data_IF_854108664540
#
_entry.id   IF_854108664540
#
_cell.length_a   1.000
_cell.length_b   1.000
_cell.length_c   1.000
_cell.angle_alpha   90.00
_cell.angle_beta   90.00
_cell.angle_gamma   90.00
#
_symmetry.space_group_name_H-M   'P 1'
#
loop_
_entity.id
_entity.type
_entity.pdbx_description
1 polymer ?
#
# COMPACT_ATOMS: atom_id res chain seq x y z
N UNK A 1 7.19 8.77 1.81
CA UNK A 1 7.89 9.94 1.47
C UNK A 1 8.69 10.80 2.68
N UNK A 2 9.73 9.84 3.01
CA UNK A 2 10.84 10.60 4.44
C UNK A 2 11.68 11.41 4.22
N UNK A 3 11.65 12.48 4.51
CA UNK A 3 12.70 13.52 3.84
C UNK A 3 13.92 13.74 5.16
N UNK A 4 13.50 12.68 5.82
CA UNK A 4 15.05 12.09 6.83
C UNK A 4 15.05 10.48 6.87
N UNK A 5 15.22 9.85 6.27
CA UNK A 5 15.28 8.42 6.27
C UNK A 5 16.76 8.01 6.86
N UNK A 6 17.25 7.57 7.82
CA UNK A 6 18.25 7.04 8.05
C UNK A 6 17.81 5.38 8.65
N UNK A 7 18.88 4.41 8.04
CA UNK A 7 18.65 3.19 8.76
C UNK A 7 20.35 2.57 8.99
N UNK A 8 20.42 2.26 9.98
CA UNK A 8 21.34 1.82 10.50
C UNK A 8 22.68 2.69 10.33
N UNK A 9 22.66 3.62 10.65
CA UNK A 9 23.56 5.03 10.61
C UNK A 9 23.82 5.69 9.08
N UNK A 10 23.08 4.69 8.18
CA UNK A 10 23.07 5.08 6.87
C UNK A 10 22.04 5.91 6.35
N UNK A 11 22.28 7.91 6.09
CA UNK A 11 21.14 8.23 5.52
C UNK A 11 20.87 8.24 4.30
N UNK A 12 19.65 8.69 4.17
CA UNK A 12 18.83 8.60 2.86
C UNK A 12 19.54 10.48 2.14
N UNK A 13 20.28 10.31 1.01
CA UNK A 13 21.09 11.60 0.81
C UNK A 13 20.37 11.80 -0.84
N UNK A 14 19.43 12.58 -1.05
CA UNK A 14 18.89 13.19 -2.02
C UNK A 14 19.17 14.99 -2.60
N UNK A 15 19.45 14.53 -4.01
CA UNK A 15 19.26 16.01 -4.58
C UNK A 15 17.92 16.63 -4.71
N UNK A 16 16.90 15.98 -4.34
CA UNK A 16 15.10 16.98 -4.50
C UNK A 16 14.87 16.93 -3.12
N UNK A 17 13.49 17.55 -3.01
CA UNK A 17 12.93 17.36 -1.60
C UNK A 17 11.96 16.35 -1.23
N UNK A 18 11.85 15.51 -2.53
CA UNK A 18 11.21 14.24 -2.13
C UNK A 18 12.11 13.05 -3.21
N UNK A 19 12.61 12.17 -2.31
CA UNK A 19 13.26 10.86 -3.02
C UNK A 19 12.32 10.19 -4.10
N UNK A 20 12.92 9.88 -5.30
CA UNK A 20 12.16 9.14 -6.38
C UNK A 20 12.45 7.50 -5.65
N UNK A 21 11.20 6.79 -6.14
CA UNK A 21 11.66 5.69 -6.39
C UNK A 21 12.75 4.90 -6.46
N UNK A 22 13.07 5.13 -7.52
CA UNK A 22 14.84 4.34 -8.07
C UNK A 22 15.64 5.05 -6.51
N UNK A 23 15.83 6.36 -6.21
CA UNK A 23 16.91 6.52 -4.92
C UNK A 23 16.56 5.83 -4.18
N UNK A 24 15.39 5.78 -3.84
CA UNK A 24 14.79 4.94 -2.32
C UNK A 24 15.34 3.22 -2.77
N UNK A 25 15.27 2.90 -3.71
CA UNK A 25 15.87 1.23 -3.90
C UNK A 25 16.84 1.15 -3.89
N UNK A 26 17.73 2.21 -4.88
CA UNK A 26 18.85 2.52 -4.69
C UNK A 26 19.81 2.51 -3.18
N UNK A 27 19.03 3.26 -2.19
CA UNK A 27 19.53 3.40 -1.21
C UNK A 27 19.24 2.05 -0.09
N UNK A 28 18.09 1.24 0.00
CA UNK A 28 18.11 0.49 0.49
C UNK A 28 18.81 -0.75 0.07
N UNK A 29 19.33 -0.90 -1.34
CA UNK A 29 20.72 -1.70 -1.74
C UNK A 29 21.81 -1.59 -0.85
N UNK A 30 22.50 -0.06 -0.78
CA UNK A 30 23.46 0.04 -0.18
C UNK A 30 23.77 -0.19 1.03
N UNK A 31 22.27 -0.03 1.96
CA UNK A 31 22.12 -0.45 3.18
C UNK A 31 22.37 -2.10 3.64
N UNK A 32 22.35 -3.02 2.53
CA UNK A 32 22.09 -4.08 2.33
C UNK A 32 23.66 -4.65 2.48
N UNK A 33 23.91 -3.71 1.23
CA UNK A 33 25.54 -4.27 1.06
C UNK A 33 26.69 -4.07 2.18
N UNK A 34 26.17 -2.66 2.79
CA UNK A 34 27.36 -2.12 3.47
C UNK A 34 27.19 -2.96 5.02
N UNK A 35 26.01 -3.25 5.03
CA UNK A 35 25.72 -4.23 6.44
C UNK A 35 25.64 -5.24 6.43
N UNK A 36 25.87 -5.87 4.91
CA UNK A 36 26.08 -7.31 5.03
C UNK A 36 24.81 -8.68 5.53
N UNK A 37 23.82 -7.61 5.06
CA UNK A 37 22.55 -8.50 5.78
C UNK A 37 22.31 -9.66 4.71
N UNK A 38 21.36 -10.64 5.47
CA UNK A 38 21.17 -12.11 4.65
C UNK A 38 19.73 -11.87 4.22
N UNK A 39 19.92 -10.90 3.19
CA UNK A 39 18.48 -10.72 2.03
C UNK A 39 18.53 -12.25 1.32
N UNK A 40 17.12 -12.52 1.16
CA UNK A 40 16.56 -13.47 0.21
C UNK A 40 15.43 -12.76 -0.67
N UNK A 41 16.16 -12.84 -2.22
CA UNK A 41 15.23 -11.87 -2.88
C UNK A 41 14.57 -12.99 -3.89
N UNK A 42 13.55 -13.08 -3.92
CA UNK A 42 12.83 -13.73 -5.28
C UNK A 42 12.41 -14.87 -4.35
N UNK A 43 12.23 -14.55 -3.10
CA UNK A 43 11.54 -15.75 -2.12
C UNK A 43 10.17 -15.11 -1.80
N UNK A 44 8.79 -15.41 -2.13
CA UNK A 44 7.68 -15.28 -1.70
C UNK A 44 7.37 -16.18 -0.31
N UNK A 45 6.94 -15.32 0.95
CA UNK A 45 6.67 -16.14 2.03
C UNK A 45 5.01 -16.58 1.72
N UNK A 46 4.79 -17.77 1.22
CA UNK A 46 3.76 -18.67 1.39
C UNK A 46 2.94 -19.17 2.38
N UNK A 47 3.23 -19.25 3.55
CA UNK A 47 2.93 -19.91 4.72
C UNK A 47 3.66 -19.95 6.11
N UNK A 48 3.34 -19.91 7.42
CA UNK A 48 4.40 -19.91 8.38
C UNK A 48 2.89 -20.58 9.55
N UNK A 49 4.29 -21.52 9.98
CA UNK A 49 3.56 -22.36 11.02
C UNK A 49 3.95 -22.47 12.54
N UNK A 50 3.58 -22.20 13.22
CA UNK A 50 4.16 -22.22 14.93
C UNK A 50 4.44 -24.06 15.21
N UNK A 51 5.59 -23.82 15.61
CA UNK A 51 6.23 -25.24 16.72
C UNK A 51 5.67 -25.63 17.62
N UNK A 52 6.33 -26.47 18.60
CA UNK A 52 6.42 -26.40 19.39
C UNK A 52 7.40 -25.30 20.46
N UNK A 53 8.57 -25.11 19.14
CA UNK A 53 9.63 -23.87 19.70
C UNK A 53 9.78 -23.19 18.50
N UNK A 54 9.58 -21.77 18.44
CA UNK A 54 9.83 -21.07 17.31
C UNK A 54 8.88 -21.41 16.07
N UNK A 55 9.07 -20.94 14.75
CA UNK A 55 8.33 -21.47 13.64
C UNK A 55 9.21 -22.05 12.41
N UNK A 56 8.17 -22.39 11.27
CA UNK A 56 8.68 -22.36 10.15
C UNK A 56 8.27 -21.79 9.72
N UNK A 57 8.99 -21.06 8.49
CA UNK A 57 8.57 -20.51 7.67
C UNK A 57 8.71 -21.29 5.98
N UNK A 58 8.23 -20.93 5.19
CA UNK A 58 7.89 -21.71 4.00
C UNK A 58 7.70 -20.70 2.72
N UNK A 59 8.63 -20.49 2.02
CA UNK A 59 8.70 -19.72 1.02
C UNK A 59 8.60 -20.12 -0.66
N UNK A 60 7.93 -19.47 -1.54
CA UNK A 60 8.68 -20.29 -3.03
C UNK A 60 9.47 -19.04 -3.75
N UNK A 61 10.13 -19.73 -4.14
CA UNK A 61 11.35 -18.89 -5.28
C UNK A 61 10.74 -18.51 -6.65
N UNK A 62 10.98 -17.88 -7.54
CA UNK A 62 10.70 -17.69 -8.81
C UNK A 62 10.49 -18.73 -9.91
N UNK A 63 11.72 -19.39 -9.31
CA UNK A 63 11.94 -20.94 -10.26
C UNK A 63 11.22 -21.75 -9.38
N UNK A 64 10.00 -21.68 -8.82
CA UNK A 64 9.41 -22.86 -8.26
C UNK A 64 9.72 -23.73 -6.92
N UNK A 65 10.69 -23.50 -6.71
CA UNK A 65 11.29 -24.36 -5.62
C UNK A 65 10.57 -23.71 -4.31
N UNK A 66 10.24 -24.81 -3.34
CA UNK A 66 9.85 -24.13 -1.94
C UNK A 66 11.38 -24.89 -1.36
N UNK A 67 11.02 -23.83 -0.11
CA UNK A 67 11.96 -23.07 1.41
C UNK A 67 11.61 -23.32 1.94
N UNK A 68 12.05 -24.06 2.92
CA UNK A 68 11.49 -23.92 4.35
C UNK A 68 12.98 -23.61 5.35
N UNK A 69 13.13 -22.54 6.46
CA UNK A 69 13.21 -21.95 7.10
C UNK A 69 12.35 -22.30 8.90
N UNK A 70 13.41 -22.10 9.68
CA UNK A 70 13.06 -22.55 11.29
C UNK A 70 13.72 -21.59 11.68
N UNK A 71 12.66 -20.37 12.69
CA UNK A 71 13.48 -19.74 13.11
C UNK A 71 12.55 -19.41 14.46
N UNK A 72 13.57 -18.66 15.76
CA UNK A 72 12.93 -18.46 17.19
C UNK A 72 11.67 -17.34 17.05
N UNK A 73 12.05 -16.34 16.61
CA UNK A 73 10.75 -15.27 16.26
C UNK A 73 11.06 -14.93 14.72
N UNK A 74 9.52 -14.66 14.53
CA UNK A 74 9.28 -13.78 13.18
C UNK A 74 9.09 -12.25 13.22
N UNK A 75 9.37 -11.87 12.44
CA UNK A 75 8.92 -10.20 12.23
C UNK A 75 8.13 -10.34 11.03
N UNK A 76 6.75 -9.92 10.66
CA UNK A 76 6.03 -9.56 9.58
C UNK A 76 6.27 -7.91 9.51
N UNK A 77 6.64 -7.79 8.01
CA UNK A 77 6.46 -6.50 7.57
C UNK A 77 6.12 -6.59 6.02
N UNK A 78 5.36 -7.27 5.74
CA UNK A 78 5.03 -7.41 4.04
C UNK A 78 4.25 -5.78 3.78
N UNK A 79 4.02 -4.88 4.70
CA UNK A 79 2.83 -3.83 4.23
C UNK A 79 1.76 -4.23 3.79
N UNK A 80 1.19 -3.31 3.01
CA UNK A 80 -0.42 -3.28 2.29
C UNK A 80 -0.53 -3.42 0.65
N UNK A 81 0.65 -3.09 0.11
CA UNK A 81 0.42 -2.16 -1.10
C UNK A 81 0.08 -3.18 -2.07
N UNK A 82 0.37 -4.57 -1.75
CA UNK A 82 0.21 -5.65 -2.91
C UNK A 82 -1.52 -6.01 -2.73
N UNK A 83 -2.02 -5.43 -1.70
CA UNK A 83 -3.17 -5.90 -1.88
C UNK A 83 -4.54 -4.52 -2.03
N UNK A 84 -4.94 -4.19 -3.30
CA UNK A 84 -6.19 -3.55 -3.82
C UNK A 84 -7.24 -3.57 -3.35
N UNK A 85 -8.13 -2.76 -3.13
CA UNK A 85 -9.46 -2.42 -2.65
C UNK A 85 -9.93 -2.90 -4.39
N UNK A 86 -10.47 -4.19 -4.29
CA UNK A 86 -11.41 -4.39 -5.32
C UNK A 86 -12.72 -3.35 -5.23
N UNK A 87 -13.55 -3.21 -6.51
CA UNK A 87 -14.98 -2.33 -6.35
C UNK A 87 -16.11 -3.90 -6.54
N UNK A 88 -15.43 -4.81 -7.49
CA UNK A 88 -16.45 -6.19 -6.96
C UNK A 88 -17.64 -5.33 -8.53
N UNK A 89 -17.07 -4.39 -9.36
CA UNK A 89 -18.00 -4.26 -10.39
C UNK A 89 -17.61 -4.75 -11.81
N UNK A 90 -18.99 -5.09 -12.47
CA UNK A 90 -18.58 -5.57 -14.07
C UNK A 90 -17.27 -4.81 -14.58
N UNK A 91 -16.59 -5.82 -15.21
CA UNK A 91 -15.63 -5.25 -16.21
C UNK A 91 -14.25 -4.71 -15.28
N UNK A 92 -14.52 -4.61 -14.18
CA UNK A 92 -12.97 -3.89 -13.20
C UNK A 92 -11.81 -5.03 -13.92
N UNK A 93 -11.77 -6.37 -14.18
CA UNK A 93 -10.60 -7.08 -14.59
C UNK A 93 -10.44 -6.84 -16.10
N UNK A 94 -10.85 -5.90 -16.25
CA UNK A 94 -10.69 -5.76 -18.23
C UNK A 94 -9.35 -5.40 -18.04
N UNK A 95 -8.45 -5.58 -19.41
CA UNK A 95 -6.93 -5.24 -19.60
C UNK A 95 -6.56 -3.69 -19.41
N UNK A 96 -7.33 -2.76 -19.87
CA UNK A 96 -7.96 -1.24 -19.63
C UNK A 96 -7.99 -1.06 -18.45
N UNK A 97 -8.18 -1.70 -17.50
CA UNK A 97 -8.48 -1.23 -15.74
C UNK A 97 -7.10 -1.67 -15.19
N UNK A 98 -6.25 -0.74 -14.33
CA UNK A 98 -5.38 -1.13 -13.05
C UNK A 98 -5.82 -0.45 -11.88
N UNK A 99 -5.33 -0.92 -11.12
CA UNK A 99 -5.19 -0.72 -9.36
C UNK A 99 -4.28 0.27 -9.03
N UNK A 100 -2.63 0.08 -10.40
CA UNK A 100 -1.56 0.91 -10.00
C UNK A 100 -1.28 1.65 -10.93
N UNK A 101 -0.93 2.85 -10.85
CA UNK A 101 -0.52 3.55 -11.20
C UNK A 101 0.96 3.50 -11.39
N UNK A 102 1.55 3.76 -12.48
CA UNK A 102 3.41 3.84 -12.76
C UNK A 102 3.92 5.06 -13.29
N UNK A 103 3.23 5.14 -14.54
CA UNK A 103 3.93 6.75 -15.16
C UNK A 103 2.52 7.42 -16.44
N UNK A 104 2.96 8.16 -16.74
CA UNK A 104 1.85 8.99 -17.30
C UNK A 104 2.18 9.09 -18.77
N UNK A 105 3.59 9.18 -19.04
CA UNK A 105 3.95 8.99 -20.58
C UNK A 105 2.99 8.38 -21.92
N UNK A 106 2.51 6.95 -21.47
CA UNK A 106 1.54 6.22 -22.43
C UNK A 106 0.57 6.79 -22.39
N UNK A 107 -0.14 7.55 -22.08
CA UNK A 107 -1.28 8.33 -21.56
C UNK A 107 -1.75 9.76 -22.66
N UNK A 108 -0.60 9.66 -22.98
CA UNK A 108 -0.72 11.22 -23.95
C UNK A 108 -1.73 11.52 -25.07
N UNK A 109 -2.80 12.19 -24.93
CA UNK A 109 -3.73 12.49 -25.67
C UNK A 109 -5.09 11.46 -25.54
N UNK A 110 -4.55 10.42 -24.82
CA UNK A 110 -5.58 9.34 -24.10
C UNK A 110 -6.85 9.96 -22.78
N UNK A 111 -8.15 9.71 -23.34
CA UNK A 111 -8.92 9.90 -22.32
C UNK A 111 -8.71 8.92 -21.17
N UNK A 112 -8.61 9.49 -20.03
CA UNK A 112 -8.43 8.40 -18.49
C UNK A 112 -9.19 9.18 -17.88
N UNK A 113 -9.73 7.67 -17.51
CA UNK A 113 -10.63 7.91 -15.66
C UNK A 113 -9.67 7.37 -14.40
N UNK A 114 -9.81 8.24 -13.49
CA UNK A 114 -9.95 7.93 -12.30
C UNK A 114 -10.82 7.49 -11.06
N UNK A 115 -10.71 6.64 -10.94
CA UNK A 115 -12.01 6.00 -9.76
C UNK A 115 -11.01 6.52 -8.43
N UNK A 116 -11.19 7.26 -7.39
CA UNK A 116 -10.99 7.36 -6.14
C UNK A 116 -10.53 8.89 -6.27
N UNK A 117 -9.93 9.33 -4.63
CA UNK A 117 -9.79 10.68 -4.91
C UNK A 117 -9.02 10.82 -2.79
N UNK A 118 -8.11 9.59 -3.01
CA UNK A 118 -7.03 9.61 -2.02
C UNK A 118 -5.53 10.49 -2.86
N UNK A 119 -4.82 10.09 -2.03
CA UNK A 119 -3.42 11.01 -2.36
C UNK A 119 -2.94 10.07 -3.96
N UNK A 120 -2.91 8.82 -3.69
CA UNK A 120 -2.50 8.10 -5.11
C UNK A 120 -3.21 8.43 -5.99
N UNK A 121 -4.74 8.58 -5.95
CA UNK A 121 -5.19 9.34 -7.13
C UNK A 121 -4.61 10.69 -7.51
N UNK A 122 -4.77 11.29 -6.62
CA UNK A 122 -4.59 13.12 -7.29
C UNK A 122 -3.21 13.05 -7.37
N UNK A 123 -2.10 12.12 -7.10
CA UNK A 123 -0.64 11.86 -7.76
C UNK A 123 -0.68 11.86 -8.61
N UNK A 124 -1.45 10.87 -8.97
CA UNK A 124 -1.57 9.99 -10.87
C UNK A 124 -2.49 11.35 -11.79
N UNK A 125 -3.67 12.25 -11.16
CA UNK A 125 -4.63 12.91 -11.87
C UNK A 125 -3.18 14.17 -12.13
N UNK A 126 -2.45 14.45 -11.58
CA UNK A 126 -1.57 15.40 -11.85
C UNK A 126 -0.82 15.54 -12.47
N UNK A 127 -0.18 14.14 -12.52
CA UNK A 127 0.76 13.50 -13.69
C UNK A 127 0.77 13.45 -14.63
N UNK A 128 -0.53 12.75 -14.96
CA UNK A 128 -1.27 12.64 -16.53
C UNK A 128 -2.08 14.01 -16.80
N UNK A 129 -1.98 14.84 -16.07
CA UNK A 129 -2.47 16.00 -16.81
C UNK A 129 -1.20 16.86 -16.75
N UNK A 130 0.05 16.52 -16.38
CA UNK A 130 0.89 17.20 -16.63
C UNK A 130 1.57 17.01 -18.36
N UNK A 131 1.20 15.51 -18.12
CA UNK A 131 1.57 14.46 -19.86
C UNK A 131 0.90 14.82 -20.95
N UNK A 132 -0.66 15.53 -20.14
CA UNK A 132 -1.34 16.11 -21.54
C UNK A 132 -2.52 14.64 -21.76
N UNK A 133 -3.00 14.15 -21.04
CA UNK A 133 -3.89 13.45 -20.99
C UNK A 133 -5.64 14.32 -20.79
N UNK A 134 -6.25 13.81 -20.70
CA UNK A 134 -7.42 14.06 -20.42
C UNK A 134 -8.02 13.48 -19.49
N UNK A 135 -8.30 13.66 -18.57
CA UNK A 135 -7.94 13.17 -17.14
C UNK A 135 -9.75 13.20 -16.57
N UNK A 136 -10.21 12.99 -16.00
CA UNK A 136 -11.35 12.31 -15.46
C UNK A 136 -11.51 11.88 -14.10
N UNK A 137 -12.07 12.00 -12.82
CA UNK A 137 -11.63 11.60 -11.66
C UNK A 137 -13.37 11.34 -11.36
N UNK A 138 -13.81 10.08 -10.21
CA UNK A 138 -14.63 9.53 -10.06
C UNK A 138 -14.96 9.52 -8.50
N UNK A 139 -15.49 10.20 -7.76
CA UNK A 139 -15.34 9.89 -6.39
C UNK A 139 -16.87 10.26 -5.61
N UNK A 140 -17.09 9.02 -5.06
CA UNK A 140 -18.27 8.83 -4.01
C UNK A 140 -18.98 9.60 -3.32
N UNK A 141 -17.95 10.64 -2.80
CA UNK A 141 -17.90 11.59 -1.45
C UNK A 141 -18.42 12.76 -2.72
N UNK A 142 -18.71 13.62 -1.52
CA UNK A 142 -19.31 15.88 -2.07
C UNK A 142 -17.67 16.33 -1.89
N UNK A 143 -16.51 15.84 -2.02
CA UNK A 143 -15.12 16.35 -1.92
C UNK A 143 -13.78 16.28 -1.98
N UNK A 144 -13.07 16.56 -1.89
CA UNK A 144 -11.54 15.73 -2.17
C UNK A 144 -12.09 15.51 -0.57
N UNK A 145 -10.91 14.36 -0.23
CA UNK A 145 -10.48 13.84 1.43
C UNK A 145 -9.47 15.14 1.98
N UNK A 146 -10.35 14.94 3.56
CA UNK A 146 -9.53 15.80 4.67
C UNK A 146 -8.59 15.24 4.38
N UNK A 147 -8.11 13.75 3.83
CA UNK A 147 -6.58 13.16 4.69
C UNK A 147 -5.23 13.91 3.10
N UNK A 148 -5.99 14.23 2.06
CA UNK A 148 -5.70 14.54 1.10
C UNK A 148 -4.04 15.48 1.67
N UNK A 149 -3.16 15.18 1.04
CA UNK A 149 -1.63 16.03 1.70
C UNK A 149 -1.99 17.00 1.21
N UNK A 150 -1.50 17.88 2.18
CA UNK A 150 -1.91 19.44 2.11
C UNK A 150 -0.84 20.02 0.46
N UNK A 151 0.33 19.15 0.26
CA UNK A 151 0.65 20.17 -0.77
C UNK A 151 0.09 19.56 -1.99
N UNK A 152 -0.22 18.34 -1.70
CA UNK A 152 -1.02 17.88 -3.26
C UNK A 152 -2.68 18.42 -3.46
N UNK A 153 -2.87 18.84 -3.02
CA UNK A 153 -4.79 19.89 -2.55
C UNK A 153 -4.84 20.50 -3.61
N UNK A 154 -4.39 22.00 -3.38
CA UNK A 154 -4.46 22.82 -3.91
C UNK A 154 -3.85 23.11 -5.37
N UNK A 155 -3.12 22.17 -5.63
CA UNK A 155 -2.88 22.07 -7.18
C UNK A 155 -4.03 21.36 -7.72
N UNK A 156 -4.01 19.82 -7.32
CA UNK A 156 -5.56 19.57 -8.24
C UNK A 156 -6.78 20.66 -7.75
N UNK A 157 -6.79 21.00 -6.85
CA UNK A 157 -8.14 21.85 -6.82
C UNK A 157 -8.00 23.24 -7.71
N UNK A 158 -7.03 23.76 -7.93
CA UNK A 158 -6.93 24.39 -9.13
C UNK A 158 -6.82 24.35 -10.82
N UNK A 159 -6.22 22.60 -10.43
CA UNK A 159 -6.92 22.07 -12.20
C UNK A 159 -8.31 21.54 -12.03
N UNK A 160 -8.81 21.68 -11.01
CA UNK A 160 -10.35 21.00 -11.56
C UNK A 160 -10.99 22.26 -11.59
N UNK A 161 -10.57 23.72 -10.58
CA UNK A 161 -11.55 24.68 -10.70
C UNK A 161 -11.14 25.77 -12.38
N UNK A 162 -10.14 25.30 -13.07
CA UNK A 162 -9.99 25.54 -14.46
C UNK A 162 -10.33 24.82 -15.35
N UNK A 163 -11.13 23.43 -14.57
CA UNK A 163 -11.68 22.83 -15.93
C UNK A 163 -10.50 21.64 -16.79
N UNK A 164 -9.15 21.85 -16.66
CA UNK A 164 -8.40 20.98 -16.98
C UNK A 164 -8.39 19.33 -16.07
N UNK A 165 -8.67 18.71 -15.24
CA UNK A 165 -9.17 17.74 -14.65
C UNK A 165 -10.24 17.87 -14.07
N UNK A 166 -11.64 17.17 -14.69
CA UNK A 166 -13.11 16.93 -14.57
C UNK A 166 -13.28 15.86 -13.65
N UNK A 167 -14.36 16.56 -12.34
CA UNK A 167 -14.73 15.58 -11.42
C UNK A 167 -16.05 15.52 -11.25
N UNK A 168 -16.43 13.87 -11.23
CA UNK A 168 -17.47 13.52 -10.87
C UNK A 168 -17.89 13.01 -9.19
N UNK A 169 -18.33 14.47 -8.15
CA UNK A 169 -18.34 13.90 -6.77
C UNK A 169 -19.67 13.49 -6.85
N UNK A 170 -19.88 12.93 -5.76
CA UNK A 170 -21.46 12.04 -5.44
C UNK A 170 -21.53 10.56 -6.39
N UNK A 171 -20.86 10.46 -6.97
CA UNK A 171 -20.53 9.38 -8.20
C UNK A 171 -19.99 7.84 -7.70
N UNK A 172 -20.54 6.87 -7.95
CA UNK A 172 -20.45 5.61 -7.95
C UNK A 172 -19.88 4.71 -9.31
N UNK A 173 -19.12 4.14 -9.91
CA UNK A 173 -19.08 3.45 -10.63
C UNK A 173 -19.44 2.42 -10.31
N UNK A 174 -20.53 1.88 -11.64
CA UNK A 174 -21.29 0.60 -11.81
C UNK A 174 -21.09 -0.22 -12.71
N UNK A 175 -19.81 0.05 -14.00
CA UNK A 175 -19.82 -0.75 -14.53
C UNK A 175 -18.21 0.24 -15.51
N UNK A 176 -17.26 -0.98 -15.97
CA UNK A 176 -16.46 -0.45 -16.70
C UNK A 176 -16.23 -1.12 -18.27
N UNK A 177 -15.98 -0.68 -19.51
CA UNK A 177 -16.40 -1.06 -20.51
C UNK A 177 -14.84 -1.36 -21.23
N UNK A 178 -14.61 -1.43 -22.53
CA UNK A 178 -13.39 -1.27 -23.04
C UNK A 178 -13.35 0.31 -23.54
N UNK A 179 -14.66 0.89 -23.83
CA UNK A 179 -13.99 2.01 -24.02
C UNK A 179 -15.08 3.42 -23.34
N UNK A 180 -15.60 3.05 -22.09
CA UNK A 180 -15.87 3.80 -21.13
C UNK A 180 -16.40 3.41 -19.70
N UNK A 181 -16.79 4.51 -18.52
CA UNK A 181 -16.64 3.92 -17.17
C UNK A 181 -18.18 4.13 -17.10
N UNK A 182 -19.13 3.95 -16.68
CA UNK A 182 -20.48 4.38 -16.35
C UNK A 182 -20.21 4.38 -14.74
N UNK A 183 -21.09 5.44 -14.54
CA UNK A 183 -21.29 6.11 -13.37
C UNK A 183 -22.96 5.96 -13.00
N UNK A 184 -23.41 6.12 -11.94
CA UNK A 184 -24.25 6.47 -11.04
C UNK A 184 -24.04 7.84 -9.99
N UNK A 185 -24.63 9.19 -10.62
CA UNK A 185 -24.25 10.01 -9.60
C UNK A 185 -25.67 10.32 -8.98
N UNK A 186 -25.29 10.85 -7.73
CA UNK A 186 -26.21 11.28 -6.97
C UNK A 186 -26.78 13.01 -6.88
N UNK A 187 -27.87 13.23 -7.55
CA UNK A 187 -28.30 14.54 -7.86
C UNK A 187 -28.31 15.38 -6.16
N UNK A 188 -28.60 16.68 -5.95
CA UNK A 188 -29.08 17.60 -5.38
C UNK A 188 -30.33 17.01 -4.17
N UNK A 189 -31.19 16.69 -5.35
CA UNK A 189 -32.49 16.15 -5.06
C UNK A 189 -32.45 14.64 -4.71
N UNK A 190 -31.46 13.83 -4.29
CA UNK A 190 -31.47 12.48 -4.43
C UNK A 190 -31.73 11.54 -5.54
N UNK A 191 -32.18 12.36 -6.88
CA UNK A 191 -32.71 11.31 -7.95
C UNK A 191 -30.97 10.53 -8.27
N UNK A 192 -30.78 9.58 -8.83
CA UNK A 192 -29.68 9.34 -9.98
C UNK A 192 -29.89 9.45 -10.96
N UNK A 193 -28.51 10.19 -11.69
CA UNK A 193 -27.86 10.13 -12.69
C UNK A 193 -27.09 9.21 -13.53
N UNK A 194 -27.86 8.60 -14.64
CA UNK A 194 -26.46 7.85 -14.78
C UNK A 194 -25.38 8.65 -15.90
N UNK A 195 -24.12 8.62 -16.10
CA UNK A 195 -23.45 9.11 -16.82
C UNK A 195 -22.25 8.29 -17.68
N UNK A 196 -21.99 8.57 -18.84
CA UNK A 196 -21.07 7.80 -19.39
C UNK A 196 -20.25 8.19 -19.55
N UNK A 197 -18.29 8.27 -19.13
CA UNK A 197 -17.32 8.47 -19.88
C UNK A 197 -16.44 7.85 -20.64
N UNK A 198 -16.35 8.25 -21.72
CA UNK A 198 -15.56 8.16 -22.80
C UNK A 198 -14.12 7.95 -21.83
N UNK A 199 -13.54 6.44 -22.12
CA UNK A 199 -12.26 5.93 -21.14
C UNK A 199 -11.47 5.34 -22.43
N UNK A 200 -10.35 5.59 -22.69
CA UNK A 200 -9.16 4.41 -23.03
C UNK A 200 -8.50 3.76 -21.91
N UNK A 201 -8.08 4.07 -20.39
CA UNK A 201 -8.14 3.57 -19.54
C UNK A 201 -8.35 4.12 -18.26
N UNK A 202 -8.80 2.96 -17.75
CA UNK A 202 -9.22 3.33 -15.91
C UNK A 202 -8.05 2.85 -15.08
N UNK A 203 -7.76 3.90 -13.97
CA UNK A 203 -7.11 3.17 -13.10
C UNK A 203 -7.91 3.48 -12.05
N UNK A 204 -8.35 2.33 -11.16
CA UNK A 204 -9.04 2.29 -9.97
C UNK A 204 -8.01 2.00 -8.71
N UNK A 205 -8.06 3.87 -8.50
CA UNK A 205 -7.03 4.22 -7.00
C UNK A 205 -8.15 4.02 -5.74
N UNK A 206 -8.65 2.81 -5.34
CA UNK A 206 -9.59 2.73 -4.29
C UNK A 206 -8.77 2.94 -3.23
N UNK A 207 -7.97 2.38 -2.74
CA UNK A 207 -6.81 2.21 -1.71
C UNK A 207 -6.33 0.67 -1.74
N UNK A 208 -6.27 0.18 -0.46
CA UNK A 208 -5.19 -0.67 -0.19
C UNK A 208 -5.63 -1.26 1.13
N UNK A 209 -5.86 -2.21 1.03
CA UNK A 209 -5.75 -2.98 2.76
C UNK A 209 -4.43 -4.18 3.12
N UNK A 210 -3.74 -4.25 4.43
CA UNK A 210 -2.60 -5.39 4.77
C UNK A 210 -3.47 -6.79 4.66
N UNK A 211 -2.99 -7.68 4.27
CA UNK A 211 -3.67 -8.85 4.22
C UNK A 211 -3.24 -9.63 5.16
N UNK A 212 -4.49 -10.37 5.82
CA UNK A 212 -4.65 -11.01 7.13
C UNK A 212 -3.57 -12.64 6.83
N UNK A 213 -3.92 -12.85 5.59
CA UNK A 213 -3.59 -14.56 5.03
C UNK A 213 -2.43 -15.01 6.16
N UNK A 214 -1.17 -14.73 5.88
CA UNK A 214 -0.29 -15.37 6.91
C UNK A 214 -0.43 -15.09 8.35
N UNK A 215 -1.00 -14.12 8.62
CA UNK A 215 -1.26 -13.65 10.06
C UNK A 215 -2.03 -14.66 11.15
N UNK A 216 -3.60 -14.98 9.86
CA UNK A 216 -4.35 -16.03 10.53
C UNK A 216 -4.06 -17.14 10.17
N UNK A 217 -3.22 -17.61 9.30
CA UNK A 217 -2.45 -19.17 8.90
C UNK A 217 -1.44 -19.27 10.17
N UNK A 218 -1.12 -18.76 10.70
CA UNK A 218 -0.26 -19.02 12.57
C UNK A 218 -1.00 -18.46 13.60
N UNK A 219 -1.96 -18.07 13.31
CA UNK A 219 -3.39 -17.58 14.68
C UNK A 219 -3.31 -16.60 15.59
N UNK A 220 -3.01 -15.68 14.81
CA UNK A 220 -3.13 -14.24 15.47
C UNK A 220 -4.61 -13.71 15.71
N UNK A 221 -4.53 -12.95 16.20
CA UNK A 221 -6.18 -12.34 16.67
C UNK A 221 -6.07 -11.39 15.49
N UNK A 222 -6.99 -11.43 14.92
CA UNK A 222 -7.49 -10.07 13.80
C UNK A 222 -8.59 -9.63 14.57
N UNK A 223 -8.98 -8.55 14.64
CA UNK A 223 -10.31 -7.27 14.50
C UNK A 223 -10.84 -7.26 13.48
N UNK A 224 -12.14 -7.56 13.98
CA UNK A 224 -13.46 -7.42 12.87
C UNK A 224 -13.94 -6.22 12.37
N UNK A 225 -13.58 -5.08 13.50
CA UNK A 225 -13.57 -3.58 13.10
C UNK A 225 -13.31 -3.37 11.91
N UNK A 226 -11.48 -3.59 11.59
CA UNK A 226 -10.72 -3.41 10.57
C UNK A 226 -9.74 -3.91 10.16
N UNK A 227 -9.82 -5.03 10.38
CA UNK A 227 -9.00 -6.13 10.02
C UNK A 227 -7.83 -5.58 10.55
N UNK A 228 -7.32 -5.07 11.77
CA UNK A 228 -6.22 -5.08 11.88
C UNK A 228 -5.92 -5.94 13.12
N UNK A 229 -4.28 -6.87 13.50
CA UNK A 229 -4.25 -8.01 14.04
C UNK A 229 -3.91 -7.26 15.84
N UNK A 230 -4.19 -7.90 16.34
CA UNK A 230 -3.93 -7.72 18.20
C UNK A 230 -2.57 -7.86 17.88
N UNK A 231 -2.13 -6.13 19.08
CA UNK A 231 -0.97 -6.18 19.01
C UNK A 231 -0.31 -5.52 20.16
N UNK A 232 0.72 -6.30 20.95
CA UNK A 232 1.05 -5.32 22.10
C UNK A 232 1.79 -3.58 21.91
N UNK A 233 1.55 -2.99 22.27
CA UNK A 233 1.95 -1.61 22.07
C UNK A 233 3.39 -1.07 22.32
N UNK A 234 4.03 -1.61 22.95
CA UNK A 234 5.26 -1.30 23.51
C UNK A 234 6.11 -2.54 22.73
N UNK A 235 5.61 -3.56 22.13
CA UNK A 235 7.11 -4.53 21.34
C UNK A 235 6.64 -4.99 19.97
N UNK A 236 5.39 -4.65 19.49
CA UNK A 236 4.62 -5.10 18.65
C UNK A 236 4.46 -6.75 17.88
N UNK A 237 4.78 -7.65 19.61
CA UNK A 237 4.50 -8.38 19.39
C UNK A 237 2.39 -9.54 19.23
N UNK A 238 2.54 -10.06 18.65
CA UNK A 238 1.03 -10.44 18.58
C UNK A 238 0.53 -11.00 19.42
N UNK A 239 -0.58 -11.67 19.69
CA UNK A 239 -1.12 -12.85 21.04
C UNK A 239 -0.75 -14.03 20.23
N UNK A 240 0.77 -14.26 19.66
CA UNK A 240 1.18 -15.44 19.12
C UNK A 240 2.76 -15.51 19.63
N UNK A 241 3.01 -15.76 20.87
CA UNK A 241 4.63 -15.37 21.16
C UNK A 241 5.37 -16.13 20.31
N UNK A 242 6.46 -14.64 20.88
CA UNK A 242 7.66 -14.82 19.30
C UNK A 242 7.40 -14.44 17.69
N UNK A 243 5.75 -14.04 17.56
CA UNK A 243 5.49 -13.60 15.98
C UNK A 243 5.49 -12.20 16.05
N UNK A 244 5.88 -11.02 15.81
CA UNK A 244 5.68 -9.83 15.91
C UNK A 244 5.20 -8.91 14.31
N UNK A 245 4.72 -8.19 14.15
CA UNK A 245 4.07 -7.20 12.85
C UNK A 245 4.45 -5.83 13.03
N UNK A 246 5.31 -5.70 12.07
CA UNK A 246 6.17 -4.22 11.83
C UNK A 246 5.41 -3.28 10.78
N UNK A 247 5.44 -2.15 10.40
CA UNK A 247 4.77 -1.08 9.88
C UNK A 247 3.74 -1.31 9.59
N UNK A 248 2.98 -1.47 8.61
CA UNK A 248 1.43 -1.23 8.14
C UNK A 248 0.90 -2.97 7.94
N UNK A 249 1.58 -3.83 8.01
CA UNK A 249 1.35 -5.04 7.50
C UNK A 249 0.29 -5.44 8.84
N UNK A 250 -0.11 -4.65 9.66
CA UNK A 250 -0.73 -4.66 11.13
C UNK A 250 -1.92 -4.26 11.04
N UNK A 251 -2.44 -3.11 10.22
CA UNK A 251 -2.74 -2.21 10.57
C UNK A 251 -4.46 -2.45 9.73
N UNK A 252 -4.59 -3.43 8.71
CA UNK A 252 -6.10 -3.75 7.96
C UNK A 252 -6.12 -3.15 7.11
N UNK A 253 -7.32 -2.56 7.36
CA UNK A 253 -7.63 -1.22 6.23
C UNK A 253 -7.31 -0.10 6.59
N UNK A 254 -6.42 0.37 7.69
CA UNK A 254 -6.09 1.78 8.17
C UNK A 254 -4.52 2.05 7.82
N UNK A 255 -4.61 1.50 6.58
CA UNK A 255 -3.19 1.95 5.71
C UNK A 255 -2.79 3.25 5.93
N UNK A 256 -3.50 4.64 6.52
CA UNK A 256 -3.08 5.99 6.55
C UNK A 256 -2.55 6.17 7.31
N UNK A 257 -2.91 4.85 8.39
CA UNK A 257 -1.89 5.44 10.42
C UNK A 257 -0.60 5.12 10.19
N UNK A 258 0.16 4.04 9.04
CA UNK A 258 1.64 4.07 9.44
C UNK A 258 2.42 4.37 7.84
N UNK A 259 3.22 5.37 8.22
CA UNK A 259 3.76 5.51 7.10
C UNK A 259 5.74 4.73 7.85
N UNK A 260 6.68 5.28 7.03
CA UNK A 260 8.30 4.29 6.92
C UNK A 260 8.86 4.80 8.41
N UNK A 261 8.41 6.22 8.75
CA UNK A 261 9.30 6.62 10.21
C UNK A 261 8.44 6.01 11.39
N UNK A 262 7.02 5.69 11.35
CA UNK A 262 6.91 5.15 12.06
C UNK A 262 6.89 3.72 12.16
N UNK A 263 7.15 2.93 10.95
CA UNK A 263 7.51 1.34 11.05
C UNK A 263 8.99 0.91 11.50
N UNK A 264 9.54 2.22 11.70
CA UNK A 264 11.01 2.53 12.34
C UNK A 264 11.13 2.18 13.76
N UNK A 265 10.10 2.52 14.02
CA UNK A 265 9.89 2.82 15.35
C UNK A 265 9.57 1.49 16.00
N UNK A 266 8.86 0.71 14.91
CA UNK A 266 7.81 -0.36 15.50
C UNK A 266 9.08 -1.53 15.19
N UNK A 267 10.04 -1.32 14.54
CA UNK A 267 11.43 -2.48 14.33
C UNK A 267 12.11 -2.13 15.19
N UNK A 268 12.37 -1.02 15.86
CA UNK A 268 13.28 -0.98 17.14
C UNK A 268 12.32 -1.53 18.12
N UNK A 269 11.48 -1.57 18.48
CA UNK A 269 11.03 -2.19 19.47
C UNK A 269 10.78 -3.75 19.24
N UNK A 270 10.62 -3.84 19.03
CA UNK A 270 10.07 -4.87 18.10
C UNK A 270 11.43 -6.03 18.33
N UNK A 271 12.61 -5.51 17.80
CA UNK A 271 14.57 -6.01 17.88
C UNK A 271 14.47 -6.19 19.60
N UNK A 272 14.29 -5.10 20.38
CA UNK A 272 14.66 -4.77 21.87
C UNK A 272 14.20 -6.12 22.42
N UNK A 273 13.06 -6.20 22.25
CA UNK A 273 12.35 -7.62 22.77
C UNK A 273 12.67 -8.62 22.43
N UNK A 274 13.07 -9.11 21.19
CA UNK A 274 13.84 -10.04 20.62
C UNK A 274 15.13 -10.32 20.89
N UNK A 275 15.90 -9.40 21.14
CA UNK A 275 17.13 -9.18 22.28
C UNK A 275 17.42 -9.52 23.33
N UNK A 276 16.08 -9.16 24.11
CA UNK A 276 16.40 -9.09 25.70
C UNK A 276 15.92 -10.60 26.07
N UNK A 277 15.32 -11.62 24.92
CA UNK A 277 14.62 -13.05 25.11
C UNK A 277 15.78 -13.83 24.78
N UNK A 278 16.65 -12.89 23.71
CA UNK A 278 17.72 -14.03 23.29
C UNK A 278 18.95 -14.20 24.76
N UNK A 279 19.07 -12.73 25.27
CA UNK A 279 19.76 -13.03 26.00
C UNK A 279 19.38 -13.35 27.36
N UNK A 280 18.44 -13.84 27.75
CA UNK A 280 17.60 -14.76 29.01
C UNK A 280 17.24 -15.79 28.81
N UNK A 281 17.66 -16.37 27.50
CA UNK A 281 17.80 -17.75 27.35
C UNK A 281 19.17 -18.40 27.10
N UNK A 282 19.31 -19.34 28.10
CA UNK A 282 20.56 -20.14 28.45
C UNK A 282 20.39 -20.40 27.11
N UNK A 283 21.93 -20.28 26.76
CA UNK A 283 22.60 -21.83 25.24
C UNK A 283 22.09 -22.87 25.80
N UNK A 284 21.44 -23.39 25.73
CA UNK A 284 21.80 -25.42 25.64
C UNK A 284 23.00 -25.66 25.41
N UNK A 285 23.97 -26.24 25.75
CA UNK A 285 25.63 -26.63 24.93
C UNK A 285 25.04 -27.96 24.31
#
# INVERSE_FOLDING_TARGET
TSERLEIGGHPLVTGVDKPTRKEALDYYRKVVHNEKLNVKTFHEVTNIKRLAVGFETTAQTDKGQSVTLKSRFVALATGYFDNPKYLGIPGEDLPNVSHYFTEAHPYYERNVTIIGAGSSAADAALDLFKAGANVTMVHRGDSFRFSLKYWIKPNLENRVKEGSIKVHFNSVTKEITSDAVIIEKRLEDGTPETIIIPTDQTFALTGYYASTKLLEGVGVVIKSEDFSAQLNEDTFETNVGGFFVIGSAGYGTRTSDIFIENGLIHAEKAVKEVVRRLENTPVSA
#
